data_IF_702816010232
#
_entry.id   IF_702816010232
#
_cell.length_a   1.000
_cell.length_b   1.000
_cell.length_c   1.000
_cell.angle_alpha   90.00
_cell.angle_beta   90.00
_cell.angle_gamma   90.00
#
_symmetry.space_group_name_H-M   'P 1'
#
loop_
_entity.id
_entity.type
_entity.pdbx_description
1 polymer ?
#
# COMPACT_ATOMS: atom_id res chain seq x y z
N UNK A 1 -9.43 16.65 8.26
CA UNK A 1 -9.79 16.41 9.15
C UNK A 1 -9.71 15.40 10.45
N UNK A 2 -8.63 16.01 11.26
CA UNK A 2 -7.28 15.49 11.83
C UNK A 2 -7.40 14.33 12.66
N UNK A 3 -6.71 12.71 12.75
CA UNK A 3 -6.55 11.94 13.64
C UNK A 3 -6.58 12.69 15.36
N UNK A 4 -6.28 14.06 15.43
CA UNK A 4 -5.94 14.49 16.61
C UNK A 4 -7.38 14.36 17.29
N UNK A 5 -8.51 14.15 16.91
CA UNK A 5 -9.84 13.86 17.72
C UNK A 5 -9.66 12.00 18.17
N UNK A 6 -8.88 11.83 17.62
CA UNK A 6 -8.93 9.69 18.11
C UNK A 6 -7.91 9.51 19.29
N UNK A 7 -6.91 10.58 19.25
CA UNK A 7 -6.16 10.81 20.63
C UNK A 7 -6.62 10.70 21.98
N UNK A 8 -7.61 11.61 21.72
CA UNK A 8 -8.73 11.82 22.97
C UNK A 8 -9.45 11.06 23.61
N UNK A 9 -9.97 9.55 22.61
CA UNK A 9 -10.40 8.27 23.06
C UNK A 9 -9.39 7.64 23.45
N UNK A 10 -9.51 6.87 25.05
CA UNK A 10 -8.88 6.09 25.84
C UNK A 10 -9.19 4.88 24.90
N UNK A 11 -8.71 3.85 23.95
CA UNK A 11 -8.72 2.54 23.43
C UNK A 11 -8.85 1.69 24.02
N UNK A 12 -8.51 2.17 25.83
CA UNK A 12 -8.61 0.70 27.22
C UNK A 12 -10.26 0.45 27.17
N UNK A 13 -10.91 0.62 26.05
CA UNK A 13 -12.49 0.25 26.27
C UNK A 13 -13.16 0.22 24.82
N UNK A 14 -12.56 0.49 23.43
CA UNK A 14 -13.20 0.18 22.26
C UNK A 14 -13.19 -1.23 22.51
N UNK A 15 -14.47 -1.48 22.74
CA UNK A 15 -14.74 -3.07 22.06
C UNK A 15 -14.61 -3.39 20.62
N UNK A 16 -13.88 -4.33 20.38
CA UNK A 16 -13.68 -4.63 18.87
C UNK A 16 -14.97 -4.68 18.09
N UNK A 17 -15.90 -4.93 18.56
CA UNK A 17 -17.54 -4.96 18.27
C UNK A 17 -18.07 -3.37 17.42
N UNK A 18 -17.55 -2.60 17.99
CA UNK A 18 -17.82 -0.85 17.77
C UNK A 18 -16.95 -0.86 16.11
N UNK A 19 -15.73 -1.04 15.81
CA UNK A 19 -15.14 -0.94 14.96
C UNK A 19 -15.78 -2.37 13.84
N UNK A 20 -15.69 -3.37 14.17
CA UNK A 20 -16.84 -4.42 13.67
C UNK A 20 -17.92 -3.81 12.92
N UNK A 21 -18.74 -3.45 13.85
CA UNK A 21 -20.41 -2.97 13.19
C UNK A 21 -20.09 -1.63 12.69
N UNK A 22 -18.92 -1.02 12.79
CA UNK A 22 -18.56 0.25 11.26
C UNK A 22 -18.47 -0.34 10.48
N UNK A 23 -17.59 -1.01 10.36
CA UNK A 23 -17.08 -1.86 9.25
C UNK A 23 -18.22 -2.65 8.85
N UNK A 24 -19.00 -3.67 9.33
CA UNK A 24 -19.90 -4.44 8.58
C UNK A 24 -21.46 -3.29 7.81
N UNK A 25 -21.54 -2.51 8.32
CA UNK A 25 -22.61 -1.43 8.34
C UNK A 25 -21.88 -0.69 6.68
N UNK A 26 -20.54 -0.74 7.21
CA UNK A 26 -20.04 0.07 5.61
C UNK A 26 -19.77 -0.82 4.50
N UNK A 27 -19.41 -2.40 4.85
CA UNK A 27 -19.21 -3.50 3.62
C UNK A 27 -20.38 -3.53 3.53
N UNK A 28 -21.55 -3.44 4.18
CA UNK A 28 -23.21 -3.56 3.62
C UNK A 28 -23.96 -2.32 2.63
N UNK A 29 -22.84 -1.41 2.68
CA UNK A 29 -23.09 -0.38 1.75
C UNK A 29 -22.77 -0.29 0.57
N UNK A 30 -21.59 -1.02 0.16
CA UNK A 30 -20.26 -1.17 -0.70
C UNK A 30 -20.59 -1.89 -1.36
N UNK A 31 -21.15 -3.10 -1.05
CA UNK A 31 -22.05 -4.00 -1.89
C UNK A 31 -23.52 -3.67 -2.63
N UNK A 32 -23.65 -3.07 -2.29
CA UNK A 32 -24.82 -2.19 -3.31
C UNK A 32 -24.56 -1.00 -3.69
N UNK A 33 -23.58 -1.25 -4.92
CA UNK A 33 -24.04 -0.22 -6.09
C UNK A 33 -22.97 0.97 -6.18
N UNK A 34 -22.29 1.21 -7.38
CA UNK A 34 -22.22 2.03 -7.85
C UNK A 34 -20.87 3.59 -7.58
N UNK A 35 -20.24 3.66 -8.09
CA UNK A 35 -19.07 4.30 -8.95
C UNK A 35 -17.32 3.90 -9.17
N UNK A 36 -17.30 2.67 -9.99
CA UNK A 36 -16.26 2.17 -10.61
C UNK A 36 -15.29 1.57 -9.90
N UNK A 37 -14.92 1.20 -8.54
CA UNK A 37 -14.10 0.81 -7.53
C UNK A 37 -14.15 -0.58 -7.82
N UNK A 38 -13.05 -1.35 -8.59
CA UNK A 38 -13.02 -2.46 -8.99
C UNK A 38 -12.07 -3.17 -7.77
N UNK A 39 -12.38 -4.36 -6.62
CA UNK A 39 -11.85 -4.80 -5.57
C UNK A 39 -10.77 -5.88 -6.50
N UNK A 40 -9.56 -5.89 -5.90
CA UNK A 40 -8.86 -6.80 -6.20
C UNK A 40 -9.05 -8.20 -5.40
N UNK A 41 -9.20 -9.42 -6.29
CA UNK A 41 -9.23 -10.43 -5.59
C UNK A 41 -8.81 -11.37 -4.56
N UNK A 42 -8.68 -11.35 -3.48
CA UNK A 42 -7.69 -11.89 -2.25
C UNK A 42 -6.47 -13.04 -3.52
N UNK A 43 -7.22 -13.83 -4.12
CA UNK A 43 -5.68 -14.57 -4.93
C UNK A 43 -5.06 -13.45 -5.65
N UNK A 44 -5.76 -12.71 -6.60
CA UNK A 44 -4.81 -12.30 -7.10
C UNK A 44 -3.76 -11.35 -6.50
N UNK A 45 -4.38 -10.62 -5.34
CA UNK A 45 -3.61 -9.90 -4.39
C UNK A 45 -2.33 -10.59 -3.66
N UNK A 46 -2.45 -11.77 -2.83
CA UNK A 46 -1.44 -12.90 -2.72
C UNK A 46 -0.51 -13.72 -4.08
N UNK A 47 -1.57 -13.87 -5.45
CA UNK A 47 -0.16 -14.46 -6.52
C UNK A 47 0.74 -12.93 -6.91
N UNK A 48 0.57 -11.34 -7.01
CA UNK A 48 1.08 -10.55 -7.24
C UNK A 48 2.45 -10.41 -6.10
N UNK A 49 1.87 -10.22 -4.94
CA UNK A 49 2.94 -10.52 -3.61
C UNK A 49 3.94 -11.74 -3.81
N UNK A 50 3.43 -12.92 -4.30
CA UNK A 50 4.39 -13.88 -4.05
C UNK A 50 5.35 -13.77 -5.45
N UNK A 51 4.67 -13.10 -6.69
CA UNK A 51 5.72 -12.93 -7.54
C UNK A 51 6.50 -11.73 -7.79
N UNK A 52 6.39 -10.39 -6.72
CA UNK A 52 7.19 -9.94 -6.71
C UNK A 52 7.95 -10.22 -5.25
N UNK A 53 7.84 -10.96 -4.88
CA UNK A 53 8.39 -11.57 -3.65
C UNK A 53 8.78 -11.54 -2.26
N UNK A 54 7.48 -10.85 -2.22
CA UNK A 54 7.04 -10.14 -1.08
C UNK A 54 6.70 -10.90 0.34
N UNK A 55 7.58 -12.67 0.35
CA UNK A 55 6.60 -13.57 0.66
C UNK A 55 7.14 -13.60 2.55
N UNK A 56 6.44 -14.25 3.20
CA UNK A 56 7.02 -14.56 4.28
C UNK A 56 8.13 -15.02 4.76
N UNK A 57 8.48 -14.40 5.44
CA UNK A 57 10.38 -15.13 5.55
C UNK A 57 11.46 -13.85 5.96
N UNK A 58 12.65 -14.24 5.89
CA UNK A 58 13.94 -13.42 5.68
C UNK A 58 13.87 -11.96 4.57
N UNK A 59 12.87 -12.42 3.48
CA UNK A 59 13.60 -11.51 2.09
C UNK A 59 13.00 -10.07 2.67
N UNK A 60 11.82 -10.13 3.44
CA UNK A 60 10.96 -8.41 3.56
C UNK A 60 10.79 -8.27 5.10
N UNK A 61 12.31 -8.60 5.67
CA UNK A 61 12.74 -7.61 6.85
C UNK A 61 13.46 -7.06 6.62
N UNK A 62 13.51 -5.97 7.29
CA UNK A 62 14.65 -4.44 7.30
C UNK A 62 13.65 -2.77 6.85
N UNK A 63 14.75 -2.36 7.24
CA UNK A 63 14.16 -1.29 7.06
C UNK A 63 14.01 -0.44 5.57
N UNK A 64 14.96 -1.15 4.49
CA UNK A 64 15.23 -1.35 3.23
C UNK A 64 14.15 -1.73 2.30
N UNK A 65 13.32 -2.55 3.20
CA UNK A 65 12.40 -4.03 2.18
C UNK A 65 10.70 -3.09 2.40
N UNK A 66 10.58 -1.83 2.32
CA UNK A 66 9.32 -0.75 1.53
C UNK A 66 8.54 -1.41 0.74
N UNK A 67 7.49 -1.72 0.58
CA UNK A 67 6.79 -1.51 -0.22
C UNK A 67 5.48 -0.59 -0.68
N UNK A 68 5.56 -0.02 -1.53
CA UNK A 68 4.43 0.88 -2.63
C UNK A 68 3.37 0.40 -3.21
N UNK A 69 2.10 1.05 -2.89
CA UNK A 69 1.25 0.46 -3.76
C UNK A 69 0.83 2.06 -4.14
N UNK A 70 0.97 2.69 -5.80
CA UNK A 70 0.64 4.34 -5.99
C UNK A 70 -0.70 3.96 -6.09
N UNK A 71 -1.53 2.95 -6.35
CA UNK A 71 -3.07 3.11 -6.47
C UNK A 71 -3.68 2.62 -5.91
N UNK A 72 -3.58 2.76 -4.27
CA UNK A 72 -3.97 1.61 -3.09
C UNK A 72 -5.40 1.26 -2.97
N UNK A 73 -6.30 1.98 -3.26
CA UNK A 73 -7.93 1.81 -3.43
C UNK A 73 -7.58 1.90 -1.31
N UNK A 74 -8.80 0.91 -1.23
CA UNK A 74 -8.84 0.49 0.47
C UNK A 74 -7.99 -0.39 0.48
N UNK A 75 -6.68 -0.28 0.21
CA UNK A 75 -5.37 -1.24 0.81
C UNK A 75 -5.20 -2.33 0.38
N UNK A 76 -6.13 -3.37 -0.67
CA UNK A 76 -5.88 -4.77 -0.62
C UNK A 76 -4.54 -5.48 -0.10
N UNK A 77 -3.23 -4.57 -1.21
CA UNK A 77 -2.40 -5.47 -1.08
C UNK A 77 -1.97 -5.05 -0.30
N UNK A 78 -1.88 -3.75 0.67
CA UNK A 78 -0.63 -3.38 1.92
C UNK A 78 -1.34 -4.03 3.42
N UNK A 79 -2.69 -4.09 3.21
CA UNK A 79 -3.19 -5.37 3.84
C UNK A 79 -2.47 -6.56 4.28
N UNK A 80 -2.74 -7.05 2.52
CA UNK A 80 -1.99 -8.23 2.70
C UNK A 80 -0.73 -8.42 3.17
N UNK A 81 0.57 -7.32 2.95
CA UNK A 81 1.80 -6.96 3.09
C UNK A 81 1.83 -6.81 4.69
N UNK A 82 0.95 -5.95 4.93
CA UNK A 82 1.01 -6.63 6.78
C UNK A 82 0.97 -7.61 6.91
N UNK A 83 0.36 -8.22 7.06
CA UNK A 83 -0.12 -9.55 7.66
C UNK A 83 0.97 -10.36 7.38
N UNK A 84 1.86 -10.49 6.38
CA UNK A 84 2.82 -11.73 5.58
C UNK A 84 4.20 -10.56 6.77
N UNK A 85 3.91 -9.72 7.08
CA UNK A 85 5.08 -9.13 7.78
C UNK A 85 5.09 -9.21 9.26
N UNK A 86 3.77 -8.95 9.78
CA UNK A 86 3.57 -9.90 10.86
C UNK A 86 3.56 -11.39 11.20
N UNK A 87 3.23 -11.65 10.30
CA UNK A 87 3.29 -13.78 10.24
C UNK A 87 4.66 -14.14 10.34
N UNK A 88 5.48 -13.10 9.30
CA UNK A 88 7.74 -13.11 9.45
C UNK A 88 7.90 -13.17 11.03
N UNK A 89 7.95 -11.54 11.78
CA UNK A 89 8.22 -11.71 13.01
C UNK A 89 7.53 -12.24 14.25
N UNK A 90 6.36 -12.86 14.01
CA UNK A 90 5.57 -14.35 14.76
C UNK A 90 6.32 -15.26 14.21
N UNK A 91 6.77 -15.79 13.43
CA UNK A 91 7.59 -17.06 12.66
C UNK A 91 6.92 -18.41 12.95
N UNK A 92 7.48 -19.24 13.45
CA UNK A 92 7.06 -20.30 14.22
C UNK A 92 7.04 -20.44 15.89
N UNK A 93 7.25 -19.14 16.54
CA UNK A 93 6.69 -19.15 17.91
C UNK A 93 5.05 -18.47 18.16
N UNK A 94 4.55 -19.25 18.92
CA UNK A 94 3.00 -18.36 18.70
C UNK A 94 3.56 -17.07 19.53
N UNK A 95 4.32 -16.61 19.33
CA UNK A 95 4.40 -15.00 20.23
C UNK A 95 5.24 -14.53 19.33
N UNK A 96 5.23 -12.95 19.27
CA UNK A 96 5.88 -12.17 19.01
C UNK A 96 6.36 -11.11 20.19
N UNK A 97 8.24 -11.26 20.24
CA UNK A 97 8.86 -10.69 21.27
C UNK A 97 8.91 -9.66 21.51
N UNK A 98 8.80 -8.25 20.67
CA UNK A 98 8.98 -7.18 20.51
C UNK A 98 7.82 -6.74 19.30
N UNK A 99 6.72 -6.80 20.31
CA UNK A 99 5.47 -5.99 19.46
C UNK A 99 5.45 -4.54 18.93
N UNK A 100 6.06 -3.75 19.69
CA UNK A 100 6.44 -2.71 19.57
C UNK A 100 7.39 -2.52 18.02
N UNK A 101 7.96 -3.12 18.11
CA UNK A 101 9.31 -3.43 17.05
C UNK A 101 8.62 -3.76 15.98
N UNK A 102 7.68 -4.60 16.17
CA UNK A 102 6.73 -5.08 15.27
C UNK A 102 6.12 -4.03 14.11
N UNK A 103 5.33 -3.65 14.70
CA UNK A 103 4.29 -2.56 14.67
C UNK A 103 5.14 -1.03 14.09
N UNK A 104 6.49 -0.93 14.59
CA UNK A 104 6.95 0.60 14.04
C UNK A 104 6.75 -0.27 12.35
N UNK A 105 7.71 -1.48 12.15
CA UNK A 105 8.01 -1.71 10.75
C UNK A 105 7.08 -2.04 9.95
N UNK A 106 5.43 -2.55 10.59
CA UNK A 106 4.85 -2.13 9.61
C UNK A 106 4.45 -0.63 9.12
N UNK A 107 4.34 0.08 10.27
CA UNK A 107 3.64 1.23 10.09
C UNK A 107 5.22 2.35 9.10
N UNK A 108 6.11 1.81 9.22
CA UNK A 108 7.14 2.37 8.43
C UNK A 108 7.77 1.93 7.17
N UNK A 109 7.09 0.18 6.93
CA UNK A 109 7.87 -0.44 5.34
C UNK A 109 6.22 -0.14 4.40
N UNK A 110 5.48 0.11 4.77
CA UNK A 110 4.21 0.01 3.99
C UNK A 110 3.52 1.86 3.39
N UNK A 111 3.69 1.70 2.43
CA UNK A 111 3.15 3.24 1.40
C UNK A 111 1.96 3.13 0.55
N UNK A 112 1.57 4.08 0.86
CA UNK A 112 -0.05 3.88 -0.53
C UNK A 112 -0.18 5.31 -0.92
N UNK A 113 -0.76 5.29 -2.44
CA UNK A 113 -1.29 6.21 -3.14
C UNK A 113 -2.29 6.36 -3.36
N UNK A 114 -3.07 7.00 -3.67
CA UNK A 114 -4.57 6.87 -4.10
C UNK A 114 -5.23 8.42 -4.40
N UNK A 115 -5.85 8.96 -5.44
CA UNK A 115 -6.49 9.93 -5.94
C UNK A 115 -7.75 10.44 -4.61
N UNK A 116 -8.53 9.37 -4.67
CA UNK A 116 -9.75 9.42 -3.68
C UNK A 116 -9.33 9.55 -2.18
N UNK A 117 -9.58 10.52 -1.57
CA UNK A 117 -9.44 10.91 -0.38
C UNK A 117 -10.14 9.58 0.80
N UNK A 118 -11.52 9.49 0.48
CA UNK A 118 -11.96 8.31 1.15
C UNK A 118 -11.78 7.25 1.03
N UNK A 119 -11.10 6.26 -0.21
CA UNK A 119 -10.18 4.86 -0.24
C UNK A 119 -8.58 5.55 0.55
N UNK A 120 -7.81 6.31 0.70
CA UNK A 120 -6.61 6.00 1.74
C UNK A 120 -7.07 6.76 2.93
N UNK A 121 -8.37 6.78 3.39
CA UNK A 121 -8.98 6.74 4.50
C UNK A 121 -9.26 5.34 4.88
N UNK A 122 -10.12 4.85 3.95
CA UNK A 122 -10.23 3.06 4.36
C UNK A 122 -9.11 2.08 4.62
N UNK A 123 -7.90 2.34 3.45
CA UNK A 123 -7.04 1.83 3.30
C UNK A 123 -6.10 2.18 4.61
N UNK A 124 -6.30 3.47 5.92
CA UNK A 124 -5.48 3.77 6.98
C UNK A 124 -6.17 2.93 8.29
N UNK A 125 -7.56 2.54 7.97
CA UNK A 125 -8.44 2.24 8.81
C UNK A 125 -8.26 0.45 8.54
N UNK A 126 -7.96 -0.46 7.73
CA UNK A 126 -7.68 -1.62 7.58
C UNK A 126 -6.66 -1.84 8.04
N UNK A 127 -5.52 -1.19 7.56
CA UNK A 127 -4.03 -1.06 7.91
C UNK A 127 -4.23 -1.27 9.56
N UNK A 128 -4.85 -0.07 10.43
CA UNK A 128 -5.11 -0.05 11.84
C UNK A 128 -5.34 -1.35 12.24
N UNK A 129 -6.58 -1.95 11.54
CA UNK A 129 -7.10 -2.99 12.24
C UNK A 129 -5.82 -4.20 11.99
N UNK A 130 -4.93 -4.09 11.30
CA UNK A 130 -4.13 -5.63 10.96
C UNK A 130 -3.03 -5.26 12.30
N UNK A 131 -2.91 -4.15 13.17
CA UNK A 131 -1.79 -3.80 13.97
C UNK A 131 -2.55 -4.02 15.33
N UNK A 132 -4.11 -4.05 15.33
CA UNK A 132 -4.86 -3.88 16.93
C UNK A 132 -3.82 -4.67 17.56
N UNK A 133 -3.85 -5.92 17.41
CA UNK A 133 -2.83 -7.11 17.97
C UNK A 133 -2.25 -6.93 18.90
N UNK A 134 -1.25 -6.28 17.84
CA UNK A 134 0.03 -5.88 18.02
C UNK A 134 0.40 -4.57 19.22
N UNK A 135 -0.84 -3.92 19.23
CA UNK A 135 -0.63 -2.37 20.35
C UNK A 135 -1.22 -3.62 21.24
N UNK A 136 -2.37 -4.51 21.54
CA UNK A 136 -2.95 -4.58 22.74
C UNK A 136 -1.37 -6.06 23.29
N UNK A 137 -0.77 -6.58 22.37
CA UNK A 137 0.11 -7.56 22.73
C UNK A 137 1.73 -6.24 23.61
N UNK A 138 1.91 -5.36 22.92
CA UNK A 138 2.55 -4.35 23.46
C UNK A 138 2.30 -4.08 24.92
N UNK A 139 0.99 -3.60 25.21
CA UNK A 139 -0.08 -3.31 26.45
C UNK A 139 0.39 -4.49 27.32
N UNK A 140 0.37 -5.25 27.09
CA UNK A 140 0.18 -6.39 27.42
C UNK A 140 1.57 -6.53 28.38
N UNK A 141 2.68 -6.56 27.37
CA UNK A 141 4.01 -6.35 27.78
C UNK A 141 4.55 -5.32 28.14
N UNK A 142 3.57 -4.62 29.03
CA UNK A 142 3.84 -3.17 29.47
C UNK A 142 4.55 -1.93 28.76
N UNK A 143 4.65 -2.47 27.81
CA UNK A 143 4.84 -1.14 26.34
C UNK A 143 3.81 -0.16 26.03
N UNK A 144 3.87 1.01 25.58
CA UNK A 144 3.13 1.72 25.35
C UNK A 144 3.76 2.63 23.69
N UNK A 145 2.88 1.85 23.04
CA UNK A 145 3.92 2.08 21.40
C UNK A 145 2.92 3.41 21.27
N UNK A 146 3.25 4.24 20.43
CA UNK A 146 2.62 5.37 19.69
C UNK A 146 2.12 4.76 18.17
N UNK A 147 0.84 4.68 18.39
CA UNK A 147 0.34 4.59 17.03
C UNK A 147 0.31 6.09 16.19
N UNK A 148 1.74 5.86 14.88
CA UNK A 148 1.72 6.96 13.96
C UNK A 148 0.64 6.94 13.03
N UNK A 149 0.37 7.95 12.06
CA UNK A 149 -0.55 7.73 10.71
C UNK A 149 0.27 6.70 9.58
N UNK A 150 -0.16 5.51 9.07
CA UNK A 150 0.28 5.04 7.99
C UNK A 150 0.48 5.66 6.68
N UNK A 151 1.86 5.66 6.10
CA UNK A 151 2.40 6.32 5.18
C UNK A 151 1.49 6.30 3.58
N UNK A 152 -0.27 6.68 3.96
CA UNK A 152 -1.32 6.73 2.92
C UNK A 152 -1.24 8.17 2.78
N UNK A 153 -1.06 8.43 1.42
CA UNK A 153 -1.11 9.71 0.62
C UNK A 153 -2.06 10.14 -0.06
N UNK A 154 -2.72 11.23 0.23
CA UNK A 154 -3.97 11.48 -0.98
C UNK A 154 -3.40 12.21 -2.29
N UNK A 155 -3.12 11.83 -2.88
CA UNK A 155 -2.01 11.93 -4.54
C UNK A 155 -2.49 11.81 -5.58
N UNK A 156 -2.09 12.33 -7.07
CA UNK A 156 -1.91 11.95 -7.93
C UNK A 156 -0.48 11.43 -8.00
N UNK A 157 0.06 9.62 -7.81
CA UNK A 157 0.94 9.38 -8.09
C UNK A 157 1.84 9.56 -9.49
N UNK A 158 0.98 10.10 -10.62
CA UNK A 158 1.79 9.89 -11.68
C UNK A 158 2.71 11.80 -11.81
N UNK A 159 1.87 12.81 -10.84
CA UNK A 159 1.75 14.41 -10.65
C UNK A 159 3.30 14.59 -10.34
N UNK A 160 4.05 15.07 -11.06
CA UNK A 160 5.14 15.38 -11.14
C UNK A 160 5.67 15.96 -9.20
N UNK A 161 6.84 15.55 -8.78
CA UNK A 161 7.28 16.66 -7.42
C UNK A 161 6.50 17.88 -7.81
N UNK A 162 5.90 18.64 -6.66
CA UNK A 162 6.13 20.16 -6.85
C UNK A 162 6.98 21.20 -6.75
N UNK A 163 8.57 20.68 -6.41
CA UNK A 163 9.71 21.23 -5.86
C UNK A 163 9.93 22.55 -4.99
N UNK A 164 8.31 22.22 -4.80
CA UNK A 164 8.16 23.94 -3.52
C UNK A 164 8.53 22.82 -2.18
N UNK A 165 9.98 23.64 -1.87
CA UNK A 165 9.83 23.24 -0.24
C UNK A 165 8.99 24.52 0.38
N UNK A 166 8.29 23.58 0.91
CA UNK A 166 7.21 25.20 1.50
C UNK A 166 7.32 25.30 2.67
N UNK A 167 9.14 25.60 3.28
CA UNK A 167 10.10 26.22 4.21
C UNK A 167 9.09 27.46 4.05
N UNK A 168 8.43 28.44 4.76
CA UNK A 168 8.77 29.01 6.16
C UNK A 168 7.19 29.46 6.58
N UNK A 169 6.33 29.27 6.37
CA UNK A 169 4.95 29.98 7.30
C UNK A 169 3.65 29.43 8.19
N UNK A 170 4.13 27.99 7.90
CA UNK A 170 2.83 27.21 8.79
C UNK A 170 3.79 25.40 8.78
N UNK A 171 4.08 24.98 9.93
CA UNK A 171 4.45 23.72 10.31
C UNK A 171 3.46 22.96 10.71
N UNK A 172 2.51 22.98 9.83
CA UNK A 172 1.36 22.01 9.37
C UNK A 172 1.58 20.43 8.87
N UNK A 173 1.03 19.53 9.79
CA UNK A 173 0.99 17.86 9.07
C UNK A 173 0.88 18.10 7.60
N UNK A 174 0.24 18.46 6.86
CA UNK A 174 0.25 18.76 5.52
C UNK A 174 1.38 19.20 4.91
N UNK A 175 2.09 19.88 5.42
CA UNK A 175 3.45 20.71 4.76
C UNK A 175 4.59 19.41 4.77
N UNK A 176 4.39 18.67 6.03
CA UNK A 176 4.96 17.60 6.03
C UNK A 176 5.09 16.41 5.12
N UNK A 177 3.94 16.04 5.18
CA UNK A 177 3.02 14.99 4.13
C UNK A 177 3.64 15.58 2.60
N UNK A 178 3.50 16.44 2.50
CA UNK A 178 3.74 17.13 1.12
C UNK A 178 4.96 16.89 0.56
N UNK A 179 5.64 17.60 1.43
CA UNK A 179 7.64 17.03 1.71
C UNK A 179 7.72 15.97 1.38
N UNK A 180 7.36 15.41 2.06
CA UNK A 180 7.31 13.30 2.33
C UNK A 180 7.09 13.14 0.88
N UNK A 181 5.86 12.99 0.46
CA UNK A 181 5.82 12.86 -0.90
C UNK A 181 6.54 13.48 -2.29
N UNK A 182 7.20 14.43 -2.48
CA UNK A 182 8.03 14.81 -3.18
C UNK A 182 9.00 14.39 -2.78
N UNK A 183 9.74 14.33 -1.36
CA UNK A 183 11.20 13.02 -1.24
C UNK A 183 10.79 11.88 -1.92
N UNK A 184 9.33 11.18 -2.12
CA UNK A 184 9.22 9.28 -2.34
C UNK A 184 9.35 9.53 -3.83
N UNK A 185 8.61 10.66 -4.24
CA UNK A 185 8.24 11.10 -6.08
C UNK A 185 9.64 10.88 -6.82
N UNK A 186 11.00 12.14 -6.28
CA UNK A 186 11.29 12.32 -5.87
C UNK A 186 12.74 11.55 -6.75
N UNK A 187 12.78 10.38 -5.53
CA UNK A 187 14.07 9.54 -4.78
C UNK A 187 14.96 10.58 -4.08
N UNK A 188 14.46 11.86 -3.17
CA UNK A 188 15.34 12.19 -3.05
C UNK A 188 16.74 12.33 -2.48
N UNK A 189 18.07 12.32 -3.01
CA UNK A 189 19.29 12.26 -2.07
C UNK A 189 18.98 12.36 -0.52
N UNK A 190 19.93 11.78 0.37
CA UNK A 190 20.18 11.81 1.84
C UNK A 190 19.13 11.66 2.65
N UNK A 191 17.53 10.91 1.94
CA UNK A 191 16.39 10.55 2.36
C UNK A 191 16.23 8.92 2.50
N UNK A 192 15.79 8.71 3.19
CA UNK A 192 15.61 6.87 2.98
C UNK A 192 15.07 7.16 1.53
N UNK A 193 14.31 7.23 0.99
CA UNK A 193 13.51 7.15 -0.45
C UNK A 193 14.83 7.36 -1.26
N UNK A 194 16.03 7.70 -1.36
CA UNK A 194 17.02 7.71 -2.16
C UNK A 194 16.70 6.38 -3.12
N UNK A 195 17.20 5.48 -2.58
CA UNK A 195 17.32 3.79 -3.33
C UNK A 195 16.06 3.59 -3.41
N UNK A 196 14.89 4.47 -3.44
CA UNK A 196 13.46 4.28 -3.64
C UNK A 196 12.48 2.82 -2.61
N UNK A 197 11.73 1.82 -3.62
CA UNK A 197 11.10 0.59 -3.29
C UNK A 197 11.76 -0.13 -3.41
N UNK A 198 11.95 -1.03 -2.14
CA UNK A 198 12.10 -2.72 -2.68
C UNK A 198 10.80 -3.56 -3.41
N UNK A 199 10.30 -3.00 -3.29
CA UNK A 199 8.14 -3.61 -4.11
C UNK A 199 7.63 -2.93 -4.56
N UNK A 200 6.98 -2.91 -5.47
CA UNK A 200 5.87 -1.80 -6.03
C UNK A 200 4.52 -3.02 -6.54
N UNK A 201 3.75 -2.60 -5.80
CA UNK A 201 2.58 -3.63 -6.35
C UNK A 201 1.41 -2.11 -6.86
N UNK A 202 0.00 -3.04 -7.65
CA UNK A 202 -0.75 -2.24 -7.74
C UNK A 202 -2.13 -2.88 -8.80
N UNK A 203 -3.36 -2.29 -8.29
CA UNK A 203 -4.07 -2.63 -9.16
C UNK A 203 -4.79 -1.38 -9.85
N UNK A 204 -4.03 -0.85 -10.97
CA UNK A 204 -3.83 0.42 -11.64
C UNK A 204 -5.63 1.07 -12.23
N UNK A 205 -5.92 2.01 -12.15
CA UNK A 205 -7.27 2.42 -13.13
C UNK A 205 -6.95 2.50 -14.81
N UNK A 206 -7.66 1.24 -15.12
CA UNK A 206 -7.68 1.17 -16.60
C UNK A 206 -8.54 2.03 -17.59
N UNK A 207 -7.71 2.50 -18.55
CA UNK A 207 -8.94 3.49 -19.54
C UNK A 207 -8.80 4.72 -19.28
N UNK A 208 -7.83 4.93 -17.83
CA UNK A 208 -7.62 6.90 -17.75
C UNK A 208 -7.20 7.81 -19.50
N UNK A 209 -7.70 9.09 -19.49
CA UNK A 209 -6.83 9.09 -20.77
C UNK A 209 -5.97 10.34 -20.46
N UNK A 210 -4.97 10.01 -21.18
CA UNK A 210 -3.37 10.75 -20.66
C UNK A 210 -3.92 12.01 -22.44
N UNK A 211 -3.53 12.66 -21.45
CA UNK A 211 -3.26 14.15 -22.73
C UNK A 211 -2.13 13.00 -23.40
N UNK A 212 -2.05 13.78 -24.70
CA UNK A 212 -0.84 13.53 -25.71
C UNK A 212 0.72 13.74 -25.29
N UNK A 213 0.65 15.29 -24.93
CA UNK A 213 1.87 15.86 -24.34
C UNK A 213 2.14 15.09 -23.05
N UNK A 214 1.28 14.61 -22.08
CA UNK A 214 1.80 13.55 -21.38
C UNK A 214 2.03 12.50 -21.83
N UNK A 215 1.72 11.87 -22.60
CA UNK A 215 2.10 10.81 -23.39
C UNK A 215 3.57 10.62 -24.15
N UNK A 216 3.80 11.83 -24.98
CA UNK A 216 5.16 12.17 -24.88
C UNK A 216 6.15 11.97 -24.03
N UNK A 217 5.92 12.89 -22.72
CA UNK A 217 6.68 12.79 -21.81
C UNK A 217 6.62 11.86 -21.11
N UNK A 218 5.66 10.65 -21.07
CA UNK A 218 6.14 9.22 -20.58
C UNK A 218 6.77 8.78 -21.63
N UNK A 219 6.83 9.11 -22.45
CA UNK A 219 7.58 8.46 -23.69
C UNK A 219 9.00 8.77 -23.41
N UNK A 220 9.32 9.70 -23.21
CA UNK A 220 10.68 10.46 -23.41
C UNK A 220 11.47 9.67 -22.12
N UNK A 221 10.40 9.74 -20.80
CA UNK A 221 11.51 10.29 -19.56
C UNK A 221 10.91 8.53 -19.01
N UNK A 222 10.56 7.08 -19.87
CA UNK A 222 10.75 5.73 -19.54
C UNK A 222 9.95 5.72 -20.91
N UNK A 223 11.53 5.57 -21.64
CA UNK A 223 11.94 5.08 -23.24
C UNK A 223 11.90 3.69 -23.33
N UNK A 224 12.14 3.15 -22.16
CA UNK A 224 12.07 1.58 -21.75
C UNK A 224 11.16 0.63 -21.54
N UNK A 225 10.05 1.69 -21.06
CA UNK A 225 8.78 0.79 -20.69
C UNK A 225 7.59 0.71 -22.25
N UNK A 226 8.43 1.40 -23.53
CA UNK A 226 7.84 1.54 -24.05
C UNK A 226 8.11 0.59 -25.34
N UNK A 227 9.05 -0.31 -25.24
CA UNK A 227 9.69 -1.00 -25.92
C UNK A 227 9.76 -2.11 -26.46
N UNK A 228 8.18 -2.74 -25.83
CA UNK A 228 7.74 -4.23 -26.35
C UNK A 228 6.63 -3.30 -27.18
N UNK A 229 6.61 -4.42 -28.55
CA UNK A 229 5.20 -4.60 -29.07
C UNK A 229 4.61 -5.82 -28.30
N UNK A 230 4.29 -5.56 -27.15
CA UNK A 230 3.20 -6.74 -26.73
C UNK A 230 1.96 -6.86 -27.42
N UNK A 231 1.39 -7.42 -28.36
CA UNK A 231 0.48 -7.91 -28.95
C UNK A 231 -0.42 -8.59 -27.50
N UNK A 232 -1.33 -7.53 -27.04
CA UNK A 232 -2.32 -7.93 -25.56
C UNK A 232 -2.78 -9.30 -25.68
N UNK A 233 -1.78 -9.89 -25.01
CA UNK A 233 -1.76 -11.18 -24.77
C UNK A 233 -3.24 -11.77 -23.68
N UNK A 234 -3.71 -10.90 -23.12
CA UNK A 234 -5.12 -11.58 -22.77
C UNK A 234 -6.61 -10.87 -23.48
N UNK A 235 -7.32 -11.51 -24.06
CA UNK A 235 -8.97 -11.34 -23.72
C UNK A 235 -9.29 -12.14 -23.12
N UNK A 236 -10.39 -11.32 -22.60
CA UNK A 236 -11.36 -12.15 -21.38
C UNK A 236 -11.99 -13.17 -21.69
N UNK A 237 -12.07 -13.54 -23.23
CA UNK A 237 -13.03 -14.41 -23.55
C UNK A 237 -12.87 -16.24 -23.87
N UNK A 238 -12.37 -16.54 -23.53
CA UNK A 238 -11.83 -17.57 -23.58
C UNK A 238 -11.36 -18.26 -22.07
N UNK A 239 -11.76 -18.27 -20.89
CA UNK A 239 -11.59 -18.48 -19.85
C UNK A 239 -12.38 -19.81 -20.21
N UNK A 240 -12.10 -21.00 -20.35
CA UNK A 240 -11.85 -22.64 -20.30
C UNK A 240 -11.36 -22.85 -20.88
N UNK A 241 -10.44 -24.05 -20.36
CA UNK A 241 -9.39 -24.93 -20.42
C UNK A 241 -7.46 -24.15 -20.92
N UNK A 242 -7.17 -24.41 -19.88
CA UNK A 242 -5.65 -25.11 -19.65
C UNK A 242 -4.97 -24.73 -19.27
N UNK A 243 -4.77 -24.97 -18.11
CA UNK A 243 -4.05 -25.13 -16.88
C UNK A 243 -2.22 -26.47 -16.73
N UNK A 244 -2.05 -26.22 -18.12
CA UNK A 244 -0.84 -27.32 -18.15
C UNK A 244 0.23 -26.84 -19.65
N UNK A 245 -0.28 -25.25 -19.55
CA UNK A 245 1.10 -25.00 -20.78
C UNK A 245 1.75 -23.66 -20.12
N UNK A 246 1.61 -23.43 -18.55
CA UNK A 246 2.06 -22.34 -18.39
C UNK A 246 3.43 -22.04 -18.10
N UNK A 247 4.48 -23.81 -17.28
CA UNK A 247 5.59 -23.85 -17.31
C UNK A 247 6.73 -23.48 -17.80
N UNK A 248 6.54 -23.70 -19.57
CA UNK A 248 7.93 -23.59 -19.78
C UNK A 248 8.45 -22.10 -20.57
N UNK A 249 7.42 -20.69 -20.42
CA UNK A 249 7.71 -19.63 -21.08
C UNK A 249 7.86 -18.53 -19.74
N UNK A 250 8.02 -18.36 -18.56
CA UNK A 250 8.13 -17.34 -17.73
C UNK A 250 9.01 -17.20 -17.70
N UNK A 251 10.92 -17.70 -17.80
CA UNK A 251 11.71 -17.31 -17.46
C UNK A 251 12.09 -15.85 -17.66
N UNK A 252 11.99 -14.71 -18.43
CA UNK A 252 12.35 -13.67 -18.90
C UNK A 252 11.16 -12.24 -18.88
N UNK A 253 10.50 -12.10 -17.77
CA UNK A 253 9.12 -11.01 -17.76
C UNK A 253 9.33 -10.68 -16.10
N UNK A 254 10.40 -9.87 -15.97
CA UNK A 254 9.86 -8.84 -15.08
C UNK A 254 9.10 -7.40 -15.87
N UNK A 255 8.31 -7.10 -14.84
CA UNK A 255 7.18 -5.84 -14.50
C UNK A 255 5.97 -6.55 -15.29
N UNK A 256 4.71 -7.54 -14.68
CA UNK A 256 3.26 -7.43 -15.18
C UNK A 256 2.64 -6.22 -14.43
N UNK A 257 2.40 -5.10 -15.34
CA UNK A 257 1.17 -4.41 -15.58
C UNK A 257 0.28 -4.94 -15.85
N UNK A 258 -0.67 -5.02 -15.33
CA UNK A 258 -2.65 -5.35 -15.77
C UNK A 258 -2.58 -4.35 -15.92
#
# INVERSE_FOLDING_TARGET
MTLHQLSRFNFAGVDSDIVGTVYSTYVNRKEKKEKGQYYTPPEIVNYILDEVGYRTGAGIIGANKRLIDPACGSGSFLVAAAKRLVATYKGNADQIDDPSSVLDRVQNNLYGFDLNPFACYLSEVNLLIQVLDLVKLAHDKGQRPKIQRFHIYNVDALARPTGTYRSLMFNTLIAEESDQVDQIKSRSPNTPYANGFAFVVANPPYGASLSDEYKVVLRSDYSDVFLVNLTPTFSFSNLELSFYQLEENLASLHLILI
#
